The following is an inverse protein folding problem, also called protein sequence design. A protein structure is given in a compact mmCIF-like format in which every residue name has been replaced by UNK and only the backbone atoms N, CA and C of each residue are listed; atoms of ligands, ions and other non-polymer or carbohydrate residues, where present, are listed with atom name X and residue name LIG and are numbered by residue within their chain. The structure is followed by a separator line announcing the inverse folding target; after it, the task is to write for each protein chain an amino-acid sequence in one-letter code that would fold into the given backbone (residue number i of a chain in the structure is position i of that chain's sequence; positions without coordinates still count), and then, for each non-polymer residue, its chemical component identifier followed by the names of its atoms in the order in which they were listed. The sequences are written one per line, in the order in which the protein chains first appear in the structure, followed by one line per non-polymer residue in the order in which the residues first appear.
data_IF_035728264714
#
_entry.id   IF_035728264714
#
_cell.length_a   1.000
_cell.length_b   1.000
_cell.length_c   1.000
_cell.angle_alpha   90.00
_cell.angle_beta   90.00
_cell.angle_gamma   90.00
#
_symmetry.space_group_name_H-M   'P 1'
#
loop_
_entity.id
_entity.type
_entity.pdbx_description
1 polymer ?
#
# COMPACT_ATOMS: atom_id res chain seq x y z
N UNK A 1 2.00 55.16 30.95
CA UNK A 1 2.56 53.63 31.26
C UNK A 1 3.81 54.11 29.46
N UNK A 2 4.85 53.96 30.21
CA UNK A 2 6.05 54.71 28.59
C UNK A 2 5.84 53.92 27.53
N UNK A 3 6.15 54.71 26.48
CA UNK A 3 6.43 54.04 25.27
C UNK A 3 6.78 52.38 25.22
N UNK A 4 8.03 52.19 25.83
CA UNK A 4 9.03 51.47 25.98
C UNK A 4 7.84 50.22 26.73
N UNK A 5 7.60 50.42 27.72
CA UNK A 5 6.19 49.31 28.31
C UNK A 5 5.10 48.91 27.58
N UNK A 6 4.63 49.67 26.86
CA UNK A 6 2.87 49.72 25.78
C UNK A 6 3.86 48.15 24.89
N UNK A 7 5.09 48.47 24.07
CA UNK A 7 5.94 47.82 23.35
C UNK A 7 6.57 46.68 23.93
N UNK A 8 6.84 46.54 25.42
CA UNK A 8 7.50 45.63 25.75
C UNK A 8 5.85 44.27 26.03
N UNK A 9 5.21 44.76 26.80
CA UNK A 9 3.81 44.20 26.79
C UNK A 9 3.06 44.08 25.96
N UNK A 10 2.96 44.55 24.70
CA UNK A 10 2.70 43.35 23.35
C UNK A 10 3.20 42.42 22.80
N UNK A 11 4.91 42.63 23.15
CA UNK A 11 5.83 41.52 22.51
C UNK A 11 5.66 40.43 23.42
N UNK A 12 5.63 40.22 24.72
CA UNK A 12 5.00 39.32 25.86
C UNK A 12 3.76 38.65 25.71
N UNK A 13 2.61 39.51 24.87
CA UNK A 13 1.37 39.32 24.84
C UNK A 13 1.37 37.89 23.42
N UNK A 14 1.82 38.98 22.59
CA UNK A 14 2.32 37.92 21.35
C UNK A 14 2.75 36.77 21.32
N UNK A 15 4.41 36.90 22.06
CA UNK A 15 4.65 35.34 22.45
C UNK A 15 4.50 34.80 23.22
N UNK A 16 3.37 34.80 24.09
CA UNK A 16 2.60 34.05 24.87
C UNK A 16 1.47 33.51 24.07
N UNK A 17 0.61 34.32 23.25
CA UNK A 17 -0.41 33.58 22.76
C UNK A 17 0.60 32.71 21.45
N UNK A 18 1.65 33.03 20.99
CA UNK A 18 2.43 32.17 20.05
C UNK A 18 2.75 30.67 20.96
N UNK A 19 2.68 30.66 21.67
CA UNK A 19 3.44 29.67 22.71
C UNK A 19 1.81 28.97 22.95
N UNK A 20 1.35 29.37 23.98
CA UNK A 20 -0.25 28.95 24.00
C UNK A 20 -0.61 28.27 22.93
N UNK A 21 -0.70 28.89 21.39
CA UNK A 21 -0.94 28.16 20.34
C UNK A 21 -0.26 27.06 20.00
N UNK A 22 0.74 27.19 19.98
CA UNK A 22 1.43 25.84 20.10
C UNK A 22 1.47 24.57 20.57
N UNK A 23 1.33 25.17 21.75
CA UNK A 23 1.37 23.87 23.15
C UNK A 23 -0.22 23.57 22.89
N UNK A 24 -0.86 24.26 22.85
CA UNK A 24 -2.39 23.70 22.65
C UNK A 24 -2.88 22.75 21.27
N UNK A 25 -2.16 23.15 20.10
CA UNK A 25 -2.48 22.33 19.15
C UNK A 25 -1.94 21.24 18.82
N UNK A 26 -0.16 21.20 19.39
CA UNK A 26 0.52 19.87 19.72
C UNK A 26 0.10 18.79 20.51
N UNK A 27 -0.55 19.28 21.71
CA UNK A 27 -1.14 18.24 22.47
C UNK A 27 -2.24 18.08 22.27
N UNK A 28 -3.14 18.47 21.00
CA UNK A 28 -4.58 18.05 20.77
C UNK A 28 -4.70 17.51 19.50
N UNK A 29 -4.03 17.76 18.96
CA UNK A 29 -3.71 17.29 17.26
C UNK A 29 -2.37 16.99 16.68
N UNK A 30 -1.79 17.46 16.56
CA UNK A 30 -0.29 17.31 16.09
C UNK A 30 0.42 16.32 16.42
N UNK A 31 1.00 15.85 18.09
CA UNK A 31 1.49 14.59 18.61
C UNK A 31 0.73 13.33 18.49
N UNK A 32 -1.05 13.01 18.14
CA UNK A 32 -1.51 12.49 18.43
C UNK A 32 -1.90 11.44 17.13
N UNK A 33 -1.03 12.25 15.87
CA UNK A 33 -1.14 11.87 14.20
C UNK A 33 0.00 11.07 14.31
N UNK A 34 1.33 11.44 15.36
CA UNK A 34 2.27 10.25 15.59
C UNK A 34 2.86 9.22 16.41
N UNK A 35 3.32 7.70 16.07
CA UNK A 35 3.25 7.09 16.28
C UNK A 35 4.10 6.93 17.73
N UNK A 36 3.61 6.76 19.36
CA UNK A 36 3.88 7.15 20.62
C UNK A 36 5.76 6.41 21.10
N UNK A 37 6.17 4.86 20.20
CA UNK A 37 6.70 3.95 20.23
C UNK A 37 7.13 3.71 18.58
N UNK A 38 8.92 3.04 18.73
CA UNK A 38 9.06 2.65 17.60
C UNK A 38 8.35 0.86 17.28
N UNK A 39 7.71 0.48 18.14
CA UNK A 39 6.75 -0.59 18.06
C UNK A 39 5.42 -0.27 17.62
N UNK A 40 5.23 0.70 17.31
CA UNK A 40 3.66 1.00 16.85
C UNK A 40 3.98 1.74 15.94
N UNK A 41 2.66 2.20 14.95
CA UNK A 41 2.34 2.56 13.37
C UNK A 41 1.11 2.97 13.74
N UNK A 42 1.12 4.56 12.92
CA UNK A 42 -0.21 5.58 12.59
C UNK A 42 -0.08 5.73 11.23
N UNK A 43 -1.00 5.71 10.49
CA UNK A 43 -0.87 5.45 9.15
C UNK A 43 -0.84 7.00 8.96
N UNK A 44 -0.32 7.50 7.66
CA UNK A 44 -0.16 8.24 6.66
C UNK A 44 -1.68 9.18 6.46
N UNK A 45 -2.32 8.78 6.21
CA UNK A 45 -3.91 9.91 6.20
C UNK A 45 -4.01 10.47 7.56
N UNK A 46 -3.35 10.05 8.60
CA UNK A 46 -3.73 10.61 9.56
C UNK A 46 -2.66 11.93 9.90
N UNK A 47 -1.43 11.86 9.48
CA UNK A 47 -0.35 12.72 9.67
C UNK A 47 -0.73 14.04 8.51
N UNK A 48 -1.35 13.27 7.12
CA UNK A 48 -1.39 14.17 6.34
C UNK A 48 -2.95 14.95 6.56
N UNK A 49 -4.04 14.79 6.86
CA UNK A 49 -5.28 15.26 7.39
C UNK A 49 -5.20 16.05 8.34
N UNK A 50 -4.60 15.73 10.09
CA UNK A 50 -4.49 16.16 11.34
C UNK A 50 -5.77 15.80 12.25
N UNK A 51 -6.64 14.75 11.15
CA UNK A 51 -7.75 14.18 11.84
C UNK A 51 -7.69 13.37 12.75
N UNK A 52 -7.75 13.52 14.20
CA UNK A 52 -7.09 12.17 15.51
C UNK A 52 -8.52 11.48 15.37
N UNK A 53 -9.59 11.57 15.16
CA UNK A 53 -10.98 10.85 15.27
C UNK A 53 -10.72 9.35 14.38
N UNK A 54 -9.60 9.78 13.15
CA UNK A 54 -9.55 8.47 12.27
C UNK A 54 -8.27 7.61 12.83
N UNK A 55 -7.44 7.84 13.98
CA UNK A 55 -6.05 7.50 14.12
C UNK A 55 -6.49 5.66 14.42
N UNK A 56 -6.02 5.33 13.90
CA UNK A 56 -5.90 3.99 14.24
C UNK A 56 -4.18 3.22 14.54
N UNK A 57 -3.67 3.39 16.01
CA UNK A 57 -2.52 3.46 16.72
C UNK A 57 -2.67 1.87 16.72
N UNK A 58 -1.35 1.03 16.24
CA UNK A 58 -1.54 -0.43 15.73
C UNK A 58 0.49 -0.98 16.13
N UNK A 59 -0.06 -1.92 16.58
CA UNK A 59 1.67 -2.52 17.22
C UNK A 59 2.20 -3.24 15.91
N UNK A 60 3.34 -3.35 15.85
CA UNK A 60 4.19 -3.83 14.66
C UNK A 60 4.41 -5.57 15.39
N UNK A 61 3.71 -6.31 15.19
CA UNK A 61 3.71 -7.74 15.12
C UNK A 61 3.42 -8.73 13.93
N UNK A 62 4.55 -9.90 14.22
CA UNK A 62 4.86 -10.78 13.46
C UNK A 62 4.31 -12.46 14.13
N UNK A 63 3.10 -12.95 13.67
CA UNK A 63 2.32 -14.24 14.27
C UNK A 63 1.99 -15.24 13.36
N UNK A 64 2.59 -15.33 12.29
CA UNK A 64 2.88 -15.96 11.31
C UNK A 64 3.58 -17.55 11.87
N UNK A 65 3.27 -18.64 11.27
CA UNK A 65 4.08 -19.74 11.37
C UNK A 65 5.15 -19.66 10.60
N UNK A 66 5.26 -19.21 9.12
CA UNK A 66 6.74 -19.18 8.23
C UNK A 66 5.94 -17.72 7.63
N UNK A 67 7.33 -17.33 7.38
CA UNK A 67 7.21 -15.87 6.89
C UNK A 67 7.86 -15.79 5.55
N UNK A 68 8.00 -14.96 5.00
CA UNK A 68 8.92 -14.69 3.31
C UNK A 68 9.95 -14.31 3.57
N UNK A 69 11.26 -14.43 2.80
CA UNK A 69 12.32 -13.92 2.66
C UNK A 69 12.47 -13.01 2.09
N UNK A 70 13.06 -11.44 2.79
CA UNK A 70 14.06 -10.67 1.95
C UNK A 70 14.42 -10.95 1.01
N UNK A 71 15.08 -10.15 0.27
CA UNK A 71 15.67 -9.75 -0.23
C UNK A 71 16.98 -10.04 0.02
N UNK A 72 17.49 -9.25 1.00
CA UNK A 72 18.72 -9.46 1.98
C UNK A 72 18.90 -10.65 2.92
N UNK A 73 17.87 -11.60 2.73
CA UNK A 73 18.52 -12.61 3.64
C UNK A 73 17.98 -13.93 2.62
N UNK A 74 18.12 -13.70 0.90
CA UNK A 74 18.27 -14.87 0.11
C UNK A 74 20.00 -14.96 0.06
N UNK A 75 20.18 -16.54 0.38
CA UNK A 75 21.52 -17.14 0.45
C UNK A 75 21.22 -18.63 -0.98
N UNK A 76 20.75 -18.26 -2.09
CA UNK A 76 20.74 -19.22 -2.83
C UNK A 76 19.86 -20.19 -2.69
N UNK A 77 18.70 -20.72 -1.81
CA UNK A 77 17.79 -21.82 -1.05
C UNK A 77 16.52 -21.37 -2.19
N UNK A 78 15.90 -22.62 -2.85
CA UNK A 78 14.57 -22.78 -3.64
C UNK A 78 13.85 -21.85 -3.27
N UNK A 79 13.23 -20.69 -4.25
CA UNK A 79 12.54 -20.14 -4.44
C UNK A 79 11.05 -20.67 -5.17
N UNK A 80 10.29 -21.13 -4.64
CA UNK A 80 8.66 -21.31 -5.21
C UNK A 80 8.02 -19.85 -5.93
N UNK A 81 7.89 -18.97 -4.97
CA UNK A 81 7.35 -17.46 -5.56
C UNK A 81 8.22 -16.43 -5.95
N UNK A 82 8.62 -15.75 -6.31
CA UNK A 82 9.31 -14.25 -6.36
C UNK A 82 7.83 -13.63 -6.65
N UNK A 83 7.87 -12.26 -5.94
CA UNK A 83 7.42 -11.37 -5.23
C UNK A 83 7.81 -10.12 -6.20
N UNK A 84 7.53 -9.13 -6.20
CA UNK A 84 7.81 -8.02 -6.20
C UNK A 84 6.62 -6.77 -6.77
N UNK A 85 6.90 -5.50 -5.63
CA UNK A 85 5.51 -4.46 -6.25
C UNK A 85 5.90 -3.45 -5.53
N UNK A 86 5.04 -2.39 -4.98
CA UNK A 86 5.25 -1.06 -4.30
C UNK A 86 5.00 -1.78 -3.03
N UNK A 87 4.54 -0.46 -1.81
CA UNK A 87 4.60 0.00 -0.30
C UNK A 87 4.06 -1.20 0.07
N UNK A 88 2.63 -1.57 -0.97
CA UNK A 88 1.84 -3.21 -0.31
C UNK A 88 2.55 -4.32 -0.47
N UNK A 89 3.78 -4.26 -1.32
CA UNK A 89 4.65 -5.78 -1.30
C UNK A 89 5.61 -5.66 0.06
N UNK A 90 6.14 -4.34 0.12
CA UNK A 90 6.87 -3.73 1.54
C UNK A 90 6.35 -3.68 2.94
N UNK A 91 5.62 -4.02 3.43
CA UNK A 91 5.37 -3.90 4.81
C UNK A 91 4.62 -2.29 4.93
N UNK A 92 4.12 -1.61 3.93
CA UNK A 92 4.16 0.08 4.45
C UNK A 92 3.08 0.01 5.24
N UNK A 93 1.96 -0.62 5.40
CA UNK A 93 1.34 0.02 6.74
C UNK A 93 1.37 -0.37 7.79
N UNK A 94 2.58 -1.15 7.97
CA UNK A 94 2.91 -1.79 9.44
C UNK A 94 1.77 -2.59 10.42
N UNK A 95 1.90 -2.64 10.89
CA UNK A 95 0.68 -3.44 12.46
C UNK A 95 0.99 -4.80 12.42
N UNK A 96 0.05 -5.68 12.56
CA UNK A 96 0.19 -7.13 12.12
C UNK A 96 0.03 -7.62 10.97
N UNK A 97 1.21 -8.48 10.90
CA UNK A 97 1.18 -9.44 9.51
C UNK A 97 1.66 -8.28 8.31
N UNK A 98 2.00 -7.26 8.26
CA UNK A 98 2.53 -6.30 7.35
C UNK A 98 2.75 -6.71 5.78
N UNK A 99 3.04 -8.06 5.82
CA UNK A 99 3.41 -8.34 4.47
C UNK A 99 2.35 -9.30 4.01
N UNK A 100 2.06 -9.41 2.82
CA UNK A 100 0.84 -10.26 2.59
C UNK A 100 1.33 -12.13 1.87
N UNK A 101 3.02 -11.63 1.65
CA UNK A 101 3.69 -12.66 1.44
C UNK A 101 4.17 -13.87 2.65
N UNK A 102 3.85 -13.09 4.03
CA UNK A 102 4.16 -14.20 4.97
C UNK A 102 2.66 -14.96 4.76
N UNK A 103 1.26 -14.45 4.71
CA UNK A 103 -0.06 -15.50 4.31
C UNK A 103 0.13 -16.36 3.13
N UNK A 104 1.28 -15.91 2.30
CA UNK A 104 1.25 -17.24 0.87
C UNK A 104 1.97 -18.36 1.61
N UNK A 105 3.49 -17.64 2.45
CA UNK A 105 3.92 -18.23 2.91
C UNK A 105 3.87 -19.28 3.91
N UNK A 106 3.10 -19.07 4.56
CA UNK A 106 2.10 -19.65 6.05
C UNK A 106 1.34 -20.97 5.19
N UNK A 107 0.32 -20.37 4.63
CA UNK A 107 -0.82 -20.81 4.06
C UNK A 107 -0.58 -21.82 3.48
N UNK A 108 0.39 -21.60 2.57
CA UNK A 108 0.49 -22.75 1.45
C UNK A 108 2.10 -23.82 1.71
N UNK A 109 2.55 -23.23 2.48
CA UNK A 109 3.85 -23.74 2.81
C UNK A 109 5.10 -23.56 1.60
N UNK A 110 5.35 -22.75 1.16
CA UNK A 110 5.60 -21.66 0.15
C UNK A 110 7.21 -21.17 0.44
N UNK A 111 8.09 -21.38 -0.41
CA UNK A 111 8.83 -20.40 0.15
C UNK A 111 8.92 -19.11 -1.11
N UNK A 112 8.57 -18.31 -0.31
CA UNK A 112 8.33 -17.11 -1.00
C UNK A 112 9.52 -16.09 -0.83
N UNK A 113 9.80 -15.58 -1.88
CA UNK A 113 10.86 -14.03 -2.03
C UNK A 113 10.70 -12.93 -2.29
N UNK A 114 10.45 -12.13 -1.59
CA UNK A 114 10.20 -10.42 -2.23
C UNK A 114 11.26 -9.60 -2.61
N UNK A 115 11.22 -9.39 -3.89
CA UNK A 115 12.22 -8.19 -4.39
C UNK A 115 12.10 -6.76 -3.92
N UNK A 116 12.60 -6.40 -3.19
CA UNK A 116 12.57 -4.78 -2.76
C UNK A 116 13.29 -4.25 -3.61
N UNK A 117 12.97 -4.19 -4.79
CA UNK A 117 14.15 -2.98 -5.97
C UNK A 117 13.51 -2.42 -6.32
N UNK A 118 13.96 -0.87 -6.19
CA UNK A 118 13.00 0.52 -6.93
C UNK A 118 13.96 0.57 -8.25
N UNK A 119 14.72 0.14 -8.66
CA UNK A 119 15.62 -0.13 -10.01
C UNK A 119 16.75 -0.38 -10.26
N UNK A 120 16.75 -1.65 -10.90
CA UNK A 120 17.99 -2.52 -11.54
C UNK A 120 18.38 -1.75 -13.05
N UNK A 121 19.84 -1.57 -13.04
CA UNK A 121 20.53 -0.36 -14.04
C UNK A 121 19.55 0.80 -14.36
N UNK A 122 19.02 0.69 -15.65
CA UNK A 122 18.04 2.10 -16.20
C UNK A 122 17.30 1.70 -16.16
N UNK A 123 16.27 0.43 -15.70
CA UNK A 123 14.54 0.28 -15.46
C UNK A 123 14.39 0.38 -13.90
N UNK A 124 13.05 0.91 -13.51
CA UNK A 124 12.28 0.38 -12.46
C UNK A 124 11.21 0.06 -12.61
N UNK A 125 10.79 -0.13 -13.66
CA UNK A 125 9.14 -1.31 -14.42
C UNK A 125 9.43 -2.76 -13.56
N UNK A 126 8.75 -2.87 -13.10
CA UNK A 126 8.49 -4.67 -12.48
C UNK A 126 8.36 -5.41 -14.19
N UNK A 127 7.78 -4.95 -15.12
CA UNK A 127 7.57 -5.97 -16.12
C UNK A 127 9.28 -5.97 -16.42
N UNK A 128 9.67 -5.06 -17.08
CA UNK A 128 10.94 -5.31 -17.83
C UNK A 128 12.36 -5.65 -16.51
N UNK A 129 12.40 -5.48 -14.61
CA UNK A 129 12.72 -6.59 -14.12
C UNK A 129 12.37 -8.01 -14.18
N UNK A 130 11.51 -8.28 -14.39
CA UNK A 130 11.01 -9.68 -14.55
C UNK A 130 11.21 -10.36 -15.92
N UNK A 131 11.80 -9.41 -17.00
CA UNK A 131 12.02 -10.00 -18.61
C UNK A 131 13.48 -9.87 -18.16
N UNK A 132 14.27 -9.01 -17.30
CA UNK A 132 15.75 -9.09 -17.33
C UNK A 132 16.15 -10.56 -16.60
N UNK A 133 15.39 -11.12 -15.54
CA UNK A 133 15.70 -12.00 -14.51
C UNK A 133 15.17 -12.93 -15.13
N UNK A 134 13.90 -13.18 -16.35
CA UNK A 134 13.55 -14.46 -16.93
C UNK A 134 14.97 -14.77 -18.08
N UNK A 135 15.23 -13.22 -18.94
CA UNK A 135 16.22 -13.75 -20.17
C UNK A 135 17.61 -14.14 -19.54
N UNK A 136 17.98 -14.35 -18.36
CA UNK A 136 19.36 -14.17 -18.15
C UNK A 136 19.44 -15.78 -17.08
N UNK A 137 17.83 -16.53 -17.30
CA UNK A 137 17.85 -18.32 -16.59
C UNK A 137 17.95 -17.83 -15.22
N UNK A 138 17.79 -16.89 -14.48
CA UNK A 138 18.16 -16.80 -13.16
C UNK A 138 16.84 -17.49 -12.27
N UNK A 139 15.76 -16.39 -13.02
CA UNK A 139 14.37 -17.38 -12.04
C UNK A 139 14.45 -19.02 -11.90
N UNK A 140 14.77 -19.48 -13.68
CA UNK A 140 15.19 -21.33 -13.27
C UNK A 140 16.22 -21.76 -12.18
N UNK A 141 16.96 -21.29 -12.38
CA UNK A 141 18.43 -21.39 -11.16
C UNK A 141 17.87 -21.23 -9.67
N UNK A 142 17.02 -20.33 -9.58
CA UNK A 142 16.18 -19.91 -8.57
C UNK A 142 15.23 -21.33 -7.71
N UNK A 143 14.74 -21.73 -8.77
CA UNK A 143 13.62 -22.93 -8.91
C UNK A 143 12.29 -22.19 -9.02
N UNK A 144 12.14 -20.91 -9.32
CA UNK A 144 10.73 -20.45 -9.60
C UNK A 144 9.73 -20.88 -10.35
N UNK A 145 8.28 -20.85 -9.70
CA UNK A 145 7.39 -21.50 -10.29
C UNK A 145 6.47 -20.44 -10.59
N UNK A 146 6.00 -19.40 -9.85
CA UNK A 146 5.28 -18.29 -9.74
C UNK A 146 6.16 -16.85 -9.67
N UNK A 147 6.06 -16.17 -10.68
CA UNK A 147 6.13 -14.87 -10.36
C UNK A 147 5.23 -14.08 -9.99
N UNK A 148 4.84 -13.09 -8.85
CA UNK A 148 3.78 -12.46 -8.44
C UNK A 148 4.26 -11.26 -8.65
N UNK A 149 3.60 -10.40 -9.80
CA UNK A 149 3.77 -8.56 -9.69
C UNK A 149 2.64 -7.82 -9.03
N UNK A 150 2.81 -7.13 -7.63
CA UNK A 150 1.91 -6.39 -7.17
C UNK A 150 1.90 -4.92 -7.82
N UNK A 151 1.06 -4.17 -7.40
CA UNK A 151 0.76 -2.54 -7.64
C UNK A 151 -0.30 -2.46 -7.50
N UNK A 152 -0.46 -1.00 -6.45
CA UNK A 152 -1.62 -0.33 -5.99
C UNK A 152 -2.44 0.32 -7.72
N UNK A 153 -3.44 0.16 -7.51
CA UNK A 153 -4.30 0.39 -9.02
C UNK A 153 -4.01 1.60 -9.46
N UNK A 154 -4.16 2.72 -8.59
CA UNK A 154 -3.74 4.14 -9.03
C UNK A 154 -2.76 4.22 -10.23
N UNK A 155 -1.58 3.37 -9.56
CA UNK A 155 -0.22 3.20 -10.29
C UNK A 155 -0.05 2.50 -11.17
N UNK A 156 -0.78 1.50 -11.24
CA UNK A 156 -1.00 0.47 -12.31
C UNK A 156 -0.89 0.75 -13.76
N UNK A 157 -1.50 1.64 -14.28
CA UNK A 157 -1.04 2.12 -15.31
C UNK A 157 -0.40 3.31 -15.84
N UNK A 158 -0.06 4.31 -15.00
CA UNK A 158 1.51 4.54 -14.83
C UNK A 158 2.82 3.84 -15.22
N UNK A 159 2.36 2.57 -14.13
CA UNK A 159 3.60 1.74 -14.24
C UNK A 159 3.72 0.68 -15.64
N UNK A 160 2.66 0.33 -15.97
CA UNK A 160 2.75 -0.82 -16.97
C UNK A 160 1.59 -0.40 -18.50
N UNK A 161 1.22 0.49 -18.51
CA UNK A 161 0.38 0.95 -19.91
C UNK A 161 1.80 2.21 -20.60
N UNK A 162 2.42 1.37 -20.72
CA UNK A 162 3.69 2.04 -21.83
C UNK A 162 4.21 1.08 -23.18
N UNK A 163 4.19 2.10 -24.02
CA UNK A 163 4.24 1.39 -25.37
C UNK A 163 5.92 0.87 -25.46
N UNK A 164 6.91 1.18 -24.44
CA UNK A 164 8.71 1.12 -24.85
C UNK A 164 8.97 0.00 -23.69
N UNK A 165 7.92 -0.71 -23.31
CA UNK A 165 9.02 -1.68 -22.20
C UNK A 165 9.69 -2.59 -23.13
N UNK A 166 10.71 -2.60 -22.55
CA UNK A 166 12.48 -3.69 -22.91
C UNK A 166 11.49 -5.10 -22.67
N UNK A 167 11.02 -6.00 -23.30
CA UNK A 167 11.10 -7.19 -22.67
C UNK A 167 12.09 -8.08 -23.08
N UNK A 168 13.28 -7.47 -24.02
CA UNK A 168 14.41 -8.00 -24.49
C UNK A 168 15.72 -8.00 -23.71
N UNK A 169 15.29 -7.02 -22.67
CA UNK A 169 16.43 -6.52 -22.01
C UNK A 169 17.60 -7.89 -21.10
N UNK A 170 18.67 -8.18 -21.35
CA UNK A 170 19.60 -8.67 -20.70
C UNK A 170 20.81 -7.50 -20.26
N UNK A 171 21.52 -8.61 -18.98
CA UNK A 171 22.41 -7.88 -18.27
C UNK A 171 23.14 -8.86 -19.20
N UNK A 172 24.90 -8.31 -18.92
CA UNK A 172 26.06 -8.74 -19.19
C UNK A 172 27.23 -8.90 -17.91
N UNK A 173 26.09 -8.44 -16.52
CA UNK A 173 26.83 -8.55 -15.32
C UNK A 173 26.23 -9.58 -14.56
N UNK A 174 26.76 -9.94 -13.53
CA UNK A 174 26.33 -11.31 -12.83
C UNK A 174 25.15 -10.57 -12.25
N UNK A 175 23.89 -11.34 -12.54
CA UNK A 175 22.54 -10.72 -11.54
C UNK A 175 22.53 -10.47 -9.80
N UNK A 176 23.83 -12.22 -9.36
CA UNK A 176 24.17 -12.33 -8.28
C UNK A 176 24.60 -10.91 -7.61
N UNK A 177 25.65 -10.07 -8.39
CA UNK A 177 25.90 -8.60 -7.88
C UNK A 177 24.53 -7.33 -7.45
N UNK A 178 23.35 -8.27 -7.92
CA UNK A 178 22.32 -7.06 -7.53
C UNK A 178 21.73 -7.35 -5.89
N UNK A 179 21.99 -8.51 -5.88
CA UNK A 179 21.92 -9.17 -4.07
C UNK A 179 23.21 -8.52 -3.30
N UNK A 180 24.24 -8.50 -3.73
CA UNK A 180 25.52 -7.99 -3.19
C UNK A 180 25.28 -6.83 -2.91
N UNK A 181 25.30 -5.88 -3.53
CA UNK A 181 25.59 -4.56 -3.69
C UNK A 181 24.38 -3.46 -2.76
N UNK A 182 23.20 -4.26 -2.80
CA UNK A 182 22.14 -3.10 -1.78
C UNK A 182 21.85 -3.46 -0.73
N UNK A 183 23.31 -4.32 0.31
CA UNK A 183 23.41 -4.09 1.72
C UNK A 183 23.34 -2.72 1.80
N UNK A 184 23.62 -1.73 1.23
CA UNK A 184 23.22 0.12 1.65
C UNK A 184 22.25 0.63 1.47
N UNK A 185 21.48 0.17 1.48
CA UNK A 185 19.91 1.27 0.95
C UNK A 185 18.95 0.93 2.25
N UNK A 186 18.45 1.85 3.02
CA UNK A 186 17.30 2.02 3.78
C UNK A 186 17.21 1.69 5.32
N UNK A 187 18.22 1.89 6.23
CA UNK A 187 17.77 1.96 7.99
C UNK A 187 16.26 2.80 8.01
N UNK A 188 15.43 2.25 7.65
CA UNK A 188 13.83 3.24 8.07
C UNK A 188 13.96 2.93 9.54
N UNK A 189 14.21 2.21 10.04
CA UNK A 189 14.38 2.61 11.97
C UNK A 189 14.75 3.70 11.83
N UNK A 190 15.56 4.33 11.35
CA UNK A 190 15.59 6.04 11.85
C UNK A 190 14.84 7.07 11.07
N UNK A 191 13.65 6.56 10.30
CA UNK A 191 12.74 7.80 9.62
C UNK A 191 11.22 7.66 10.99
N UNK A 192 11.19 6.43 11.96
CA UNK A 192 9.98 6.52 11.95
C UNK A 192 10.07 7.48 13.39
N UNK A 193 11.45 7.87 14.28
CA UNK A 193 11.22 8.24 15.43
C UNK A 193 11.25 9.82 15.47
N UNK A 194 11.00 10.42 14.67
CA UNK A 194 10.88 11.65 15.02
C UNK A 194 9.57 12.64 14.90
N UNK A 195 8.99 12.39 16.39
CA UNK A 195 7.87 13.05 16.62
C UNK A 195 8.28 14.84 17.03
N UNK A 196 7.63 15.48 15.58
CA UNK A 196 7.75 17.03 16.24
C UNK A 196 8.14 17.37 17.22
N UNK A 197 8.66 18.36 17.76
CA UNK A 197 8.97 19.29 18.26
C UNK A 197 7.54 20.11 19.05
N UNK A 198 7.24 20.87 20.23
CA UNK A 198 5.95 21.05 20.89
C UNK A 198 6.05 22.44 19.94
N UNK A 199 7.12 23.51 19.22
CA UNK A 199 6.93 24.40 18.36
C UNK A 199 7.63 23.94 17.41
N UNK A 200 6.29 24.06 15.81
CA UNK A 200 6.78 23.41 14.82
C UNK A 200 5.37 24.19 13.72
N UNK A 201 5.79 24.24 12.54
CA UNK A 201 5.07 25.03 11.37
C UNK A 201 4.05 23.68 11.36
N UNK A 202 3.82 22.04 11.33
CA UNK A 202 2.81 21.39 11.49
C UNK A 202 1.91 22.00 12.11
N UNK A 203 1.69 22.91 13.76
CA UNK A 203 0.73 22.69 14.30
C UNK A 203 -0.48 24.25 13.56
N UNK A 204 0.49 24.98 12.47
CA UNK A 204 -0.43 26.03 11.60
C UNK A 204 -1.41 24.91 10.90
N UNK A 205 -0.64 23.83 10.24
CA UNK A 205 -1.49 22.64 9.30
C UNK A 205 -2.46 22.04 10.04
N UNK A 206 -2.14 21.76 11.30
CA UNK A 206 -3.16 20.24 11.66
C UNK A 206 -4.66 21.77 11.98
N UNK A 207 -4.13 22.93 13.11
CA UNK A 207 -5.03 24.28 13.03
C UNK A 207 -5.87 23.98 11.66
N UNK A 208 -5.42 24.44 10.87
CA UNK A 208 -6.00 25.03 9.37
C UNK A 208 -6.79 23.78 8.53
N UNK A 209 -6.41 22.64 8.52
CA UNK A 209 -7.35 21.81 7.87
C UNK A 209 -8.38 21.17 9.17
N UNK A 210 -8.38 21.43 10.64
CA UNK A 210 -9.44 20.95 11.28
C UNK A 210 -10.31 22.15 11.18
N UNK A 211 -9.92 23.64 11.19
CA UNK A 211 -10.71 24.46 11.20
C UNK A 211 -11.61 23.84 9.86
N UNK A 212 -10.84 24.13 8.69
CA UNK A 212 -11.23 23.73 6.79
C UNK A 212 -12.13 22.51 7.25
N UNK A 213 -12.20 21.86 7.72
CA UNK A 213 -13.63 20.56 7.83
C UNK A 213 -14.12 20.74 8.96
N UNK A 214 -14.01 21.51 9.79
CA UNK A 214 -15.24 21.69 10.58
C UNK A 214 -16.27 22.93 9.60
N UNK A 215 -15.63 23.54 8.77
CA UNK A 215 -16.53 24.77 8.50
C UNK A 215 -17.30 24.28 7.16
N UNK A 216 -16.33 22.92 6.61
CA UNK A 216 -16.25 22.87 4.82
C UNK A 216 -17.33 21.77 4.69
N UNK A 217 -17.26 21.02 6.05
CA UNK A 217 -17.46 19.06 6.17
C UNK A 217 -16.62 18.24 5.01
N UNK A 218 -17.53 17.63 4.32
CA UNK A 218 -16.78 16.43 3.40
C UNK A 218 -16.18 16.84 2.58
N UNK A 219 -15.57 15.54 1.58
CA UNK A 219 -14.64 16.36 0.06
C UNK A 219 -13.22 16.89 0.46
N UNK A 220 -12.89 17.42 -0.55
CA UNK A 220 -11.20 17.83 -0.13
C UNK A 220 -10.68 18.86 0.62
N UNK A 221 -10.35 17.74 1.72
CA UNK A 221 -9.68 18.50 3.08
C UNK A 221 -8.41 19.15 2.64
N UNK A 222 -7.25 18.92 2.25
CA UNK A 222 -6.43 19.33 1.31
C UNK A 222 -5.85 19.38 0.29
N UNK A 223 -4.54 19.49 -0.56
CA UNK A 223 -4.10 18.90 -1.42
C UNK A 223 -3.56 17.47 -1.44
N UNK A 224 -4.16 16.59 -0.06
CA UNK A 224 -3.27 15.31 -0.29
C UNK A 224 -4.40 14.62 -0.09
N UNK A 225 -5.67 14.94 0.70
CA UNK A 225 -6.50 13.85 0.95
C UNK A 225 -8.07 14.80 0.66
N UNK A 226 -8.70 13.66 0.61
CA UNK A 226 -10.16 13.78 0.69
C UNK A 226 -10.67 12.80 2.14
N UNK A 227 -11.87 13.33 2.34
CA UNK A 227 -12.79 13.04 3.47
C UNK A 227 -14.24 12.85 3.32
N UNK A 228 -14.78 11.80 3.54
CA UNK A 228 -15.58 11.41 2.90
C UNK A 228 -17.15 10.38 4.27
N UNK A 229 -18.25 10.64 4.35
CA UNK A 229 -19.18 9.99 4.84
C UNK A 229 -19.53 8.91 4.42
N UNK A 230 -19.61 7.65 5.11
CA UNK A 230 -19.86 6.18 4.67
C UNK A 230 -21.30 6.15 5.20
N UNK A 231 -21.96 5.40 4.59
CA UNK A 231 -23.57 4.87 5.25
C UNK A 231 -23.48 3.91 6.28
N UNK A 232 -22.32 3.00 6.37
CA UNK A 232 -22.07 2.30 7.11
C UNK A 232 -20.77 2.35 8.32
N UNK A 233 -20.60 2.09 9.20
CA UNK A 233 -19.60 2.13 10.42
C UNK A 233 -18.55 0.90 10.13
N UNK A 234 -17.81 0.92 8.69
CA UNK A 234 -16.32 -0.06 8.15
C UNK A 234 -15.07 0.24 9.11
N UNK A 235 -15.45 1.26 10.12
CA UNK A 235 -13.61 1.49 10.69
C UNK A 235 -13.82 0.63 12.49
N UNK A 236 -13.27 0.92 13.59
CA UNK A 236 -12.86 0.63 14.41
C UNK A 236 -12.32 2.33 15.12
N UNK A 237 -11.73 3.02 14.24
CA UNK A 237 -11.48 4.32 14.62
C UNK A 237 -12.73 5.22 15.02
N UNK A 238 -12.30 6.34 16.09
CA UNK A 238 -13.81 6.46 16.76
C UNK A 238 -14.38 7.27 15.75
N UNK A 239 -13.90 7.63 14.22
CA UNK A 239 -14.88 7.69 13.46
C UNK A 239 -15.16 6.62 12.63
N UNK A 240 -16.07 6.08 13.14
CA UNK A 240 -16.56 4.77 12.72
C UNK A 240 -16.49 4.74 11.44
N UNK A 241 -17.45 5.60 10.97
CA UNK A 241 -18.22 6.03 9.43
C UNK A 241 -17.32 7.26 8.73
N UNK A 242 -16.01 7.62 8.87
CA UNK A 242 -15.40 8.80 8.23
C UNK A 242 -13.96 7.88 7.44
N UNK A 243 -14.43 7.85 5.82
CA UNK A 243 -13.74 7.16 5.08
C UNK A 243 -12.58 8.71 4.70
N UNK A 244 -11.26 8.59 5.09
CA UNK A 244 -10.16 9.32 4.47
C UNK A 244 -9.36 8.39 3.23
N UNK A 245 -8.93 9.24 2.46
CA UNK A 245 -8.54 8.60 1.22
C UNK A 245 -7.64 9.43 0.65
N UNK A 246 -6.52 8.93 -0.39
CA UNK A 246 -5.44 10.02 -0.76
C UNK A 246 -5.99 10.42 -1.83
N UNK A 247 -5.33 11.46 -2.51
CA UNK A 247 -6.04 12.58 -3.81
C UNK A 247 -5.41 11.79 -4.74
N UNK A 248 -4.75 10.72 -5.18
CA UNK A 248 -3.99 10.24 -6.21
C UNK A 248 -5.25 9.36 -6.95
N UNK A 249 -6.09 8.66 -6.13
CA UNK A 249 -6.71 8.13 -6.25
C UNK A 249 -8.10 8.17 -7.28
N UNK A 250 -8.35 9.62 -6.99
CA UNK A 250 -9.35 10.52 -7.78
C UNK A 250 -8.39 10.90 -8.83
N UNK A 251 -7.34 11.48 -8.98
CA UNK A 251 -6.35 12.14 -9.99
C UNK A 251 -5.83 10.98 -11.05
N UNK A 252 -5.54 9.78 -10.73
CA UNK A 252 -5.54 9.12 -11.61
C UNK A 252 -6.31 7.79 -12.01
N UNK A 253 -7.98 8.44 -11.83
CA UNK A 253 -8.87 7.79 -12.66
C UNK A 253 -9.10 8.29 -14.14
N UNK A 254 -7.92 9.64 -14.22
CA UNK A 254 -8.32 10.53 -15.84
C UNK A 254 -7.47 9.40 -16.39
N UNK A 255 -6.53 8.10 -15.76
CA UNK A 255 -5.93 7.54 -17.00
C UNK A 255 -6.60 6.08 -16.96
N UNK A 256 -7.55 5.50 -16.27
CA UNK A 256 -8.24 4.77 -16.59
C UNK A 256 -8.77 4.67 -18.03
N UNK A 257 -8.89 4.96 -19.13
CA UNK A 257 -9.06 4.74 -20.55
C UNK A 257 -9.32 3.17 -21.04
N UNK A 258 -10.13 2.55 -21.78
CA UNK A 258 -10.00 1.53 -22.34
C UNK A 258 -8.63 1.02 -22.75
N UNK A 259 -8.10 1.88 -23.39
CA UNK A 259 -6.72 2.20 -24.81
C UNK A 259 -5.85 1.34 -23.55
N UNK A 260 -5.80 2.31 -22.30
CA UNK A 260 -4.52 2.15 -21.11
C UNK A 260 -4.60 0.46 -20.65
N UNK A 261 -5.65 0.85 -20.56
CA UNK A 261 -6.22 -1.31 -19.63
C UNK A 261 -5.77 -2.22 -20.35
N UNK A 262 -6.12 -2.27 -22.00
CA UNK A 262 -6.23 -2.90 -23.19
C UNK A 262 -4.22 -3.21 -22.94
N UNK A 263 -3.12 -1.78 -23.00
CA UNK A 263 -1.93 -1.69 -23.41
C UNK A 263 -1.29 -2.55 -22.23
N UNK A 264 -1.88 -2.40 -20.85
CA UNK A 264 -1.66 -3.27 -19.49
C UNK A 264 -1.28 -4.43 -19.71
N UNK A 265 -2.52 -4.87 -20.00
CA UNK A 265 -3.08 -6.52 -20.05
C UNK A 265 -2.02 -7.21 -21.60
N UNK A 266 -1.69 -6.33 -22.38
CA UNK A 266 -1.58 -6.66 -23.14
C UNK A 266 0.02 -6.91 -22.83
N UNK A 267 0.70 -5.73 -22.27
CA UNK A 267 1.96 -5.94 -21.83
C UNK A 267 2.17 -7.25 -20.36
N UNK A 268 1.23 -7.22 -20.05
CA UNK A 268 1.59 -8.73 -19.12
C UNK A 268 0.87 -9.95 -19.82
N UNK A 269 0.57 -9.97 -20.73
CA UNK A 269 0.37 -10.88 -21.76
C UNK A 269 1.64 -11.47 -22.27
N UNK A 270 2.30 -10.35 -22.57
CA UNK A 270 3.64 -10.44 -23.34
C UNK A 270 4.50 -11.52 -22.80
N UNK A 271 4.15 -10.70 -21.05
CA UNK A 271 5.55 -11.06 -20.16
C UNK A 271 4.94 -12.26 -19.71
N UNK A 272 3.90 -12.75 -19.77
CA UNK A 272 3.33 -14.40 -19.52
C UNK A 272 3.85 -14.86 -20.48
N UNK A 273 3.92 -14.73 -21.54
CA UNK A 273 4.19 -15.66 -22.59
C UNK A 273 5.72 -15.91 -22.92
N UNK A 274 6.53 -15.08 -22.56
CA UNK A 274 8.02 -15.36 -21.70
C UNK A 274 8.35 -16.14 -20.78
N UNK A 275 7.58 -16.04 -19.69
CA UNK A 275 7.76 -16.62 -18.02
C UNK A 275 7.32 -18.28 -18.35
N UNK A 276 5.67 -18.52 -19.57
CA UNK A 276 5.19 -19.33 -19.67
C UNK A 276 6.11 -20.65 -20.66
N UNK A 277 7.13 -19.93 -21.69
CA UNK A 277 8.47 -20.90 -22.16
C UNK A 277 8.99 -21.26 -21.28
N UNK A 278 9.40 -20.88 -20.58
CA UNK A 278 10.14 -21.30 -18.59
C UNK A 278 9.43 -22.44 -17.74
N UNK A 279 7.99 -22.48 -17.93
CA UNK A 279 7.45 -23.38 -17.04
C UNK A 279 6.81 -22.26 -15.70
N UNK A 280 6.80 -21.06 -16.06
CA UNK A 280 7.07 -20.30 -14.93
C UNK A 280 5.57 -19.49 -15.21
N UNK A 281 4.26 -19.33 -13.98
CA UNK A 281 3.46 -18.46 -14.45
C UNK A 281 3.31 -16.97 -13.92
N UNK A 282 2.83 -16.47 -14.52
CA UNK A 282 2.37 -15.33 -14.28
C UNK A 282 1.42 -14.59 -13.08
N UNK A 283 1.32 -14.21 -12.07
CA UNK A 283 0.32 -13.60 -11.33
C UNK A 283 0.16 -11.95 -11.41
N UNK A 284 -0.63 -11.78 -11.96
CA UNK A 284 -0.73 -9.59 -11.43
C UNK A 284 -1.90 -9.91 -10.57
N UNK A 285 -1.47 -9.27 -8.98
CA UNK A 285 -2.05 -8.62 -8.44
C UNK A 285 -2.68 -7.86 -7.67
N UNK A 286 -3.42 -6.67 -8.73
CA UNK A 286 -3.40 -4.82 -8.37
C UNK A 286 -3.99 -4.98 -7.07
N UNK A 287 -3.44 -4.11 -5.79
CA UNK A 287 -4.11 -3.44 -4.99
C UNK A 287 -5.25 -2.43 -5.12
N UNK A 288 -6.69 -2.96 -5.08
CA UNK A 288 -7.68 -2.00 -5.04
C UNK A 288 -7.27 -0.86 -4.40
N UNK A 289 -7.74 0.93 -5.15
CA UNK A 289 -7.87 1.53 -3.93
C UNK A 289 -8.75 2.05 -3.42
N UNK A 290 -8.21 2.53 -2.04
CA UNK A 290 -8.96 2.73 -0.83
C UNK A 290 -10.51 3.38 -1.06
N UNK A 291 -10.07 4.16 -1.90
CA UNK A 291 -11.73 4.80 -2.47
C UNK A 291 -12.68 4.34 -3.43
N UNK A 292 -12.11 3.47 -4.30
CA UNK A 292 -12.76 2.53 -5.30
C UNK A 292 -13.28 1.70 -4.62
N UNK A 293 -12.86 0.74 -3.72
CA UNK A 293 -13.19 -0.43 -2.66
C UNK A 293 -14.24 0.12 -1.78
N UNK A 294 -14.22 1.42 -1.00
CA UNK A 294 -15.04 1.81 -0.37
C UNK A 294 -15.94 2.86 -0.99
N UNK A 295 -16.36 2.81 -2.29
CA UNK A 295 -17.05 3.80 -3.50
C UNK A 295 -18.53 3.50 -2.88
N UNK A 296 -19.24 2.32 -3.40
CA UNK A 296 -20.64 1.77 -2.99
C UNK A 296 -21.05 2.20 -1.44
N UNK A 297 -20.55 2.84 -0.63
CA UNK A 297 -20.80 3.25 0.50
C UNK A 297 -20.37 5.10 1.08
N UNK A 298 -20.13 5.28 0.12
CA UNK A 298 -19.99 6.98 0.13
C UNK A 298 -21.34 7.47 0.12
N UNK A 299 -21.82 8.69 0.80
CA UNK A 299 -23.09 8.92 0.77
C UNK A 299 -23.06 10.13 -0.22
N UNK A 300 -21.85 10.85 -0.60
CA UNK A 300 -22.07 11.88 -1.71
C UNK A 300 -22.00 11.52 -3.03
N UNK A 301 -20.99 10.74 -2.87
CA UNK A 301 -20.73 9.80 -4.55
C UNK A 301 -20.19 10.84 -5.76
N UNK A 302 -19.54 12.14 -5.47
CA UNK A 302 -19.74 13.28 -6.32
C UNK A 302 -18.11 12.76 -7.03
N UNK A 303 -17.73 11.94 -6.91
CA UNK A 303 -16.48 11.21 -7.76
C UNK A 303 -16.48 10.38 -8.80
N UNK A 304 -15.68 10.40 -10.47
CA UNK A 304 -15.85 9.67 -11.49
C UNK A 304 -15.56 8.06 -10.80
N UNK A 305 -16.17 7.15 -11.58
CA UNK A 305 -16.30 5.60 -10.87
C UNK A 305 -14.93 5.31 -11.57
N UNK A 306 -14.12 4.28 -10.82
CA UNK A 306 -12.92 3.57 -11.61
C UNK A 306 -13.64 2.47 -12.93
N UNK A 307 -13.41 2.32 -13.98
CA UNK A 307 -13.70 1.06 -14.72
C UNK A 307 -12.31 0.23 -14.57
N UNK A 308 -10.85 0.46 -14.16
CA UNK A 308 -10.50 -0.49 -13.91
C UNK A 308 -10.38 -1.86 -13.69
N UNK A 309 -11.12 -2.57 -12.51
CA UNK A 309 -11.55 -3.96 -12.48
C UNK A 309 -12.27 -4.37 -13.08
N UNK A 310 -13.34 -3.65 -13.18
CA UNK A 310 -14.77 -4.29 -14.36
C UNK A 310 -14.30 -4.37 -15.46
N UNK A 311 -13.15 -3.73 -16.01
CA UNK A 311 -12.87 -4.02 -17.36
C UNK A 311 -11.62 -4.24 -17.69
N UNK A 312 -10.82 -4.80 -16.82
CA UNK A 312 -9.76 -5.34 -16.64
C UNK A 312 -10.26 -6.65 -16.62
N UNK A 313 -11.28 -7.08 -16.03
CA UNK A 313 -11.89 -8.65 -15.84
C UNK A 313 -12.38 -9.39 -17.21
N UNK A 314 -13.00 -8.13 -18.09
CA UNK A 314 -13.48 -8.50 -19.48
C UNK A 314 -12.65 -9.23 -20.29
N UNK A 315 -11.30 -8.56 -20.26
CA UNK A 315 -10.20 -9.02 -21.13
C UNK A 315 -9.65 -10.65 -21.12
N UNK A 316 -9.32 -10.84 -22.41
CA UNK A 316 -8.15 -12.48 -22.62
C UNK A 316 -7.10 -12.03 -21.65
N UNK A 317 -6.82 -13.25 -20.83
CA UNK A 317 -5.55 -13.45 -19.99
C UNK A 317 -4.50 -14.04 -20.28
N UNK A 318 -3.69 -14.43 -20.86
CA UNK A 318 -2.28 -15.42 -20.43
C UNK A 318 -2.16 -15.39 -18.84
N UNK A 319 -1.90 -14.69 -18.20
CA UNK A 319 -1.56 -14.68 -16.50
C UNK A 319 -2.87 -15.39 -15.85
N UNK A 320 -2.37 -15.16 -14.71
CA UNK A 320 -3.26 -15.07 -13.47
C UNK A 320 -3.83 -13.71 -12.96
N UNK A 321 -4.96 -13.38 -12.76
CA UNK A 321 -5.18 -12.23 -12.54
C UNK A 321 -6.13 -12.32 -11.04
N UNK A 322 -5.81 -11.35 -10.13
CA UNK A 322 -6.63 -11.56 -8.66
C UNK A 322 -6.87 -10.41 -8.41
N UNK A 323 -8.44 -10.60 -8.73
CA UNK A 323 -9.31 -9.23 -8.35
C UNK A 323 -9.37 -8.67 -6.66
N UNK A 324 -8.50 -8.18 -6.27
CA UNK A 324 -8.45 -7.49 -5.02
C UNK A 324 -10.27 -7.18 -5.04
N UNK A 325 -10.83 -6.16 -5.84
CA UNK A 325 -12.00 -5.31 -5.23
C UNK A 325 -12.42 -6.54 -5.49
N UNK A 326 -13.17 -7.68 -6.28
CA UNK A 326 -14.32 -8.21 -6.25
C UNK A 326 -14.37 -9.09 -4.61
N UNK A 327 -12.55 -9.89 -4.31
CA UNK A 327 -12.94 -10.27 -3.09
C UNK A 327 -12.55 -9.66 -1.79
N UNK A 328 -12.07 -8.25 -1.39
CA UNK A 328 -12.52 -7.42 -0.69
C UNK A 328 -13.77 -6.81 -0.44
N UNK A 329 -14.28 -6.60 -1.29
CA UNK A 329 -16.03 -6.20 -1.64
C UNK A 329 -17.01 -7.14 -1.02
N UNK A 330 -16.99 -8.21 -1.33
CA UNK A 330 -17.57 -9.09 -0.18
C UNK A 330 -17.37 -9.36 1.13
N UNK A 331 -15.74 -8.78 1.76
CA UNK A 331 -15.96 -8.79 3.28
C UNK A 331 -16.37 -7.48 3.47
N UNK A 332 -16.62 -6.50 2.78
CA UNK A 332 -17.61 -4.89 2.79
C UNK A 332 -19.04 -5.32 3.08
N UNK A 333 -19.34 -6.50 2.27
CA UNK A 333 -20.82 -6.60 2.11
C UNK A 333 -20.96 -7.45 3.51
N UNK A 334 -20.35 -8.39 4.56
CA UNK A 334 -20.53 -9.04 5.32
C UNK A 334 -20.02 -8.28 6.84
N UNK A 335 -20.12 -6.61 6.50
CA UNK A 335 -19.46 -5.91 7.42
C UNK A 335 -18.48 -6.13 8.15
N UNK A 336 -17.60 -6.48 7.80
CA UNK A 336 -16.07 -6.67 7.84
C UNK A 336 -15.43 -5.44 8.01
N UNK A 337 -15.10 -4.98 9.19
CA UNK A 337 -14.31 -3.44 10.06
C UNK A 337 -13.00 -3.65 8.97
N UNK A 338 -12.58 -2.61 8.62
CA UNK A 338 -11.10 -2.24 8.75
C UNK A 338 -10.06 -2.78 7.57
N UNK A 339 -11.09 -3.25 6.95
CA UNK A 339 -10.56 -3.81 5.27
C UNK A 339 -9.38 -3.09 4.81
N UNK A 340 -9.38 -1.66 5.02
CA UNK A 340 -8.32 -0.75 4.55
C UNK A 340 -8.23 -0.20 6.56
N UNK A 341 -6.39 0.19 6.97
CA UNK A 341 -6.83 0.86 8.25
C UNK A 341 -7.74 2.46 7.79
N UNK A 342 -8.15 2.99 9.05
CA UNK A 342 -9.37 4.34 9.22
C UNK A 342 -8.04 5.41 8.72
N UNK A 343 -6.79 5.27 9.12
CA UNK A 343 -5.89 6.74 8.66
C UNK A 343 -4.57 6.38 8.09
N UNK A 344 -5.00 5.39 7.15
CA UNK A 344 -3.97 4.80 5.93
C UNK A 344 -4.67 4.45 4.84
N UNK A 345 -3.29 5.18 3.80
CA UNK A 345 -3.21 4.51 2.15
C UNK A 345 -3.71 3.02 1.96
N UNK A 346 -2.99 2.27 3.06
CA UNK A 346 -2.71 0.86 2.69
C UNK A 346 -3.85 0.11 3.25
N UNK A 347 -3.84 -1.40 2.51
CA UNK A 347 -5.10 -1.93 3.65
C UNK A 347 -4.40 -2.83 4.79
N UNK A 348 -5.14 -4.03 5.64
CA UNK A 348 -4.98 -4.18 6.56
C UNK A 348 -4.32 -5.69 6.99
N UNK A 349 -3.92 -6.02 7.67
CA UNK A 349 -3.49 -7.30 7.89
C UNK A 349 -5.17 -8.40 7.20
N UNK A 350 -6.36 -7.95 7.76
CA UNK A 350 -7.36 -8.44 7.15
C UNK A 350 -7.48 -8.94 5.90
N UNK A 351 -7.45 -7.50 5.07
CA UNK A 351 -7.37 -8.01 3.48
C UNK A 351 -6.37 -8.97 2.89
N UNK A 352 -5.33 -9.03 3.56
CA UNK A 352 -4.29 -9.81 3.38
C UNK A 352 -4.37 -11.14 3.08
N UNK A 353 -4.94 -11.31 4.26
CA UNK A 353 -5.84 -12.96 4.86
C UNK A 353 -7.07 -13.09 4.06
N UNK A 354 -7.86 -12.17 3.51
CA UNK A 354 -8.89 -12.53 2.59
C UNK A 354 -8.00 -12.92 0.95
N UNK A 355 -7.48 -11.64 0.82
CA UNK A 355 -6.94 -12.30 -0.58
C UNK A 355 -6.34 -13.60 -0.60
N UNK A 356 -5.62 -13.71 0.02
CA UNK A 356 -4.64 -15.31 0.46
C UNK A 356 -5.40 -15.86 0.70
N UNK A 357 -6.64 -16.42 1.19
CA UNK A 357 -7.27 -17.66 1.59
C UNK A 357 -8.10 -17.53 0.25
N UNK A 358 -8.83 -16.68 -0.42
CA UNK A 358 -9.56 -16.53 -1.41
C UNK A 358 -9.22 -17.93 -2.56
N UNK A 359 -10.52 -17.99 -2.96
CA UNK A 359 -10.92 -19.31 -4.11
C UNK A 359 -9.50 -18.96 -5.15
N UNK A 360 -9.44 -17.90 -5.62
CA UNK A 360 -8.41 -17.75 -6.54
C UNK A 360 -7.04 -17.96 -6.08
N UNK A 361 -6.51 -17.52 -5.34
CA UNK A 361 -4.97 -18.73 -4.68
C UNK A 361 -5.25 -19.84 -4.39
N UNK A 362 -6.55 -20.14 -4.08
CA UNK A 362 -6.39 -21.65 -3.69
C UNK A 362 -6.70 -22.57 -4.69
N UNK A 363 -7.22 -22.09 -6.04
CA UNK A 363 -6.91 -22.80 -7.73
C UNK A 363 -5.66 -22.48 -8.04
N UNK A 364 -4.64 -21.93 -7.58
CA UNK A 364 -3.37 -21.73 -8.33
C UNK A 364 -2.51 -22.96 -7.44
N UNK A 365 -2.93 -22.87 -6.05
CA UNK A 365 -1.86 -23.53 -5.39
C UNK A 365 -2.42 -24.81 -4.11
N UNK A 366 -3.39 -25.01 -4.64
CA UNK A 366 -4.12 -26.58 -4.09
C UNK A 366 -4.64 -27.55 -5.08
N UNK A 367 -3.93 -27.14 -6.07
CA UNK A 367 -4.54 -28.73 -6.52
C UNK A 367 -3.51 -29.46 -6.38
N UNK A 368 -3.64 -30.39 -5.17
CA UNK A 368 -3.22 -31.01 -4.37
C UNK A 368 -3.38 -31.27 -2.87
N UNK A 369 -4.53 -31.52 -2.38
CA UNK A 369 -4.39 -31.91 -0.76
C UNK A 369 -4.10 -30.89 -0.12
N UNK A 370 -4.66 -30.21 0.85
CA UNK A 370 -5.60 -30.62 2.32
C UNK A 370 -6.29 -29.74 2.53
N UNK A 371 -7.48 -30.59 3.01
CA UNK A 371 -8.71 -30.12 3.37
C UNK A 371 -8.63 -29.01 4.84
N UNK A 372 -8.79 -27.87 4.72
CA UNK A 372 -8.54 -26.70 5.81
C UNK A 372 -9.61 -27.12 6.80
N UNK A 373 -10.95 -27.86 6.92
CA UNK A 373 -11.30 -28.45 8.07
C UNK A 373 -10.88 -28.59 9.44
N UNK A 374 -9.38 -28.48 9.59
CA UNK A 374 -8.45 -29.17 10.81
C UNK A 374 -8.08 -27.87 11.51
N UNK A 375 -8.41 -27.14 11.13
CA UNK A 375 -7.65 -25.91 11.76
C UNK A 375 -8.63 -25.09 13.06
N UNK A 376 -8.95 -25.52 13.31
CA UNK A 376 -9.83 -25.52 14.88
C UNK A 376 -9.62 -26.10 16.13
N UNK A 377 -8.65 -25.75 17.13
CA UNK A 377 -8.58 -25.95 18.61
C UNK A 377 -8.05 -24.67 18.80
#
# INVERSE_FOLDING_TARGET
MNKFKRITFLWLLLISIFLIFNFLIFFNFTNKVYPSTSKTTIGDLARMSYLVDIVQDRKNIVDLGKVHLSQNDYINQNIEILTIGDSFSNGGAGGKNSYYQDYISTFYNKNVLNLNLQKIDNTSNYIEIISLFANSGYLEEMGVKYVLIESVQRESLVRFAKNDLNFSIKNNNNLKSIFENLNQTYNIEQLHTFKPSIINNLNFNAFFYNMKYYVKGYGKLNSSVYVEKLNKELFTSKSSSKLVFFHEDIKKLSLETKENIELLNQNFNNLAAILEKKGIKLIFMPAVDKYNLYRPYIVSNNYKESIFFEYLSTLDKKYIFINTKEILLKSLENDEKDIFYADDTHWSYKASEQIIKSEDFNKIFNKGENDFSKIKK
#
